data_IF_615885460027
#
_entry.id   IF_615885460027
#
_cell.length_a   1.000
_cell.length_b   1.000
_cell.length_c   1.000
_cell.angle_alpha   90.00
_cell.angle_beta   90.00
_cell.angle_gamma   90.00
#
_symmetry.space_group_name_H-M   'P 1'
#
loop_
_entity.id
_entity.type
_entity.pdbx_description
1 polymer ?
#
# COMPACT_ATOMS: atom_id res chain seq x y z
N UNK A 1 -3.27 -15.96 9.28
CA UNK A 1 -1.94 -14.91 8.82
C UNK A 1 -1.60 -14.76 10.00
N UNK A 2 0.07 -15.18 10.59
CA UNK A 2 0.30 -14.77 11.69
C UNK A 2 0.88 -13.16 12.06
N UNK A 3 0.53 -12.85 13.34
CA UNK A 3 1.11 -11.13 13.81
C UNK A 3 2.37 -11.63 14.58
N UNK A 4 3.21 -11.01 14.99
CA UNK A 4 4.13 -10.86 16.32
C UNK A 4 3.83 -9.26 16.36
N UNK A 5 3.57 -9.61 18.11
CA UNK A 5 3.59 -8.65 19.35
C UNK A 5 4.79 -8.63 19.80
N UNK A 6 5.60 -7.69 19.71
CA UNK A 6 6.74 -7.08 20.65
C UNK A 6 6.18 -5.51 21.57
N UNK A 7 6.19 -6.23 22.59
CA UNK A 7 5.79 -5.49 23.90
C UNK A 7 6.47 -5.93 25.10
N UNK A 8 7.20 -5.25 26.42
CA UNK A 8 7.74 -5.33 27.13
C UNK A 8 6.53 -5.60 28.39
N UNK A 9 5.51 -4.43 28.60
CA UNK A 9 4.77 -4.47 29.04
C UNK A 9 3.81 -5.93 29.02
N UNK A 10 3.62 -6.62 30.53
CA UNK A 10 2.64 -7.93 30.49
C UNK A 10 1.44 -7.99 29.85
N UNK A 11 0.99 -7.15 30.92
CA UNK A 11 -0.51 -6.48 30.69
C UNK A 11 -1.06 -6.56 29.39
N UNK A 12 -0.56 -4.94 28.61
CA UNK A 12 -0.60 -4.95 27.27
C UNK A 12 -0.54 -5.55 26.28
N UNK A 13 0.60 -6.50 26.68
CA UNK A 13 0.81 -7.48 25.74
C UNK A 13 -0.23 -8.73 25.75
N UNK A 14 -0.18 -9.00 26.89
CA UNK A 14 -1.82 -10.25 26.73
C UNK A 14 -3.54 -9.50 26.34
N UNK A 15 -3.05 -8.23 26.67
CA UNK A 15 -4.37 -7.31 25.89
C UNK A 15 -4.51 -7.89 24.44
N UNK A 16 -3.23 -6.85 23.84
CA UNK A 16 -3.12 -7.55 22.29
C UNK A 16 -3.36 -8.63 22.17
N UNK A 17 -2.64 -9.76 22.64
CA UNK A 17 -2.80 -11.47 22.24
C UNK A 17 -4.54 -11.60 22.01
N UNK A 18 -4.74 -11.36 23.19
CA UNK A 18 -6.26 -11.70 23.28
C UNK A 18 -7.35 -11.04 22.05
N UNK A 19 -7.03 -9.60 21.86
CA UNK A 19 -7.99 -9.02 20.55
C UNK A 19 -7.35 -9.33 19.27
N UNK A 20 -5.83 -9.80 19.18
CA UNK A 20 -5.93 -10.13 17.60
C UNK A 20 -6.15 -11.44 17.60
N UNK A 21 -6.02 -12.23 18.74
CA UNK A 21 -6.86 -13.67 18.48
C UNK A 21 -8.66 -13.62 18.28
N UNK A 22 -8.85 -12.88 18.99
CA UNK A 22 -10.45 -12.62 18.83
C UNK A 22 -10.81 -12.39 17.08
N UNK A 23 -9.75 -11.71 16.28
CA UNK A 23 -10.05 -11.30 15.05
C UNK A 23 -9.59 -12.29 13.86
N UNK A 24 -9.47 -13.32 14.45
CA UNK A 24 -8.97 -14.87 14.23
C UNK A 24 -7.28 -14.77 13.28
N UNK A 25 -6.96 -13.95 13.86
CA UNK A 25 -5.01 -14.25 13.80
C UNK A 25 -4.32 -14.99 14.53
N UNK A 26 -3.10 -15.95 14.32
CA UNK A 26 -2.65 -16.54 14.88
C UNK A 26 -1.42 -15.43 15.33
N UNK A 27 -0.74 -15.56 16.96
CA UNK A 27 0.11 -14.46 17.48
C UNK A 27 1.08 -15.39 18.47
N UNK A 28 1.78 -14.60 18.07
CA UNK A 28 3.24 -14.98 18.66
C UNK A 28 3.50 -13.50 19.66
N UNK A 29 4.01 -13.74 20.73
CA UNK A 29 4.30 -12.30 21.47
C UNK A 29 5.52 -12.79 22.39
N UNK A 30 6.38 -11.31 21.78
CA UNK A 30 7.82 -11.53 22.77
C UNK A 30 7.80 -10.08 23.57
N UNK A 31 8.81 -10.01 24.20
CA UNK A 31 9.23 -9.38 25.57
C UNK A 31 10.31 -8.48 24.65
N UNK A 32 10.99 -8.63 23.61
CA UNK A 32 11.96 -7.76 23.78
C UNK A 32 12.50 -7.88 21.96
N UNK A 33 13.38 -6.84 21.66
CA UNK A 33 13.41 -7.09 20.12
C UNK A 33 14.64 -8.25 19.80
N UNK A 34 15.11 -8.59 20.55
CA UNK A 34 16.15 -9.81 20.34
C UNK A 34 15.62 -11.28 20.29
N UNK A 35 14.40 -11.32 21.28
CA UNK A 35 13.09 -12.13 20.69
C UNK A 35 12.31 -12.27 19.64
N UNK A 36 12.47 -10.69 18.96
CA UNK A 36 11.65 -10.61 18.21
C UNK A 36 12.25 -11.07 17.03
N UNK A 37 13.76 -10.47 16.76
CA UNK A 37 14.33 -11.13 15.34
C UNK A 37 14.23 -12.89 15.49
N UNK A 38 14.34 -13.65 16.72
CA UNK A 38 14.29 -14.85 16.93
C UNK A 38 13.20 -15.20 15.88
N UNK A 39 12.08 -14.27 16.47
CA UNK A 39 10.54 -14.62 16.26
C UNK A 39 10.32 -14.76 14.78
N UNK A 40 10.37 -13.46 13.94
CA UNK A 40 10.91 -13.23 13.08
C UNK A 40 11.66 -14.58 11.96
N UNK A 41 12.55 -14.58 12.31
CA UNK A 41 12.96 -15.75 11.42
C UNK A 41 12.38 -17.38 11.59
N UNK A 42 11.88 -17.73 12.75
CA UNK A 42 11.25 -19.02 13.00
C UNK A 42 9.95 -19.15 12.72
N UNK A 43 9.14 -17.95 12.28
CA UNK A 43 7.83 -18.15 12.47
C UNK A 43 7.07 -17.52 10.95
N UNK A 44 8.27 -16.34 10.38
CA UNK A 44 7.69 -15.97 9.45
C UNK A 44 6.48 -14.43 9.66
N UNK A 45 6.07 -13.89 10.43
CA UNK A 45 5.08 -13.16 10.61
C UNK A 45 4.71 -12.09 9.56
N UNK A 46 2.99 -12.32 9.04
CA UNK A 46 3.29 -11.30 8.07
C UNK A 46 2.92 -9.73 8.47
N UNK A 47 3.06 -9.84 10.14
CA UNK A 47 3.20 -8.21 10.42
C UNK A 47 3.59 -8.13 11.38
N UNK A 48 4.24 -7.04 12.12
CA UNK A 48 4.49 -6.92 13.61
C UNK A 48 4.06 -5.81 13.58
N UNK A 49 3.42 -5.72 15.68
CA UNK A 49 3.12 -5.19 16.26
C UNK A 49 4.39 -4.08 17.45
N UNK A 50 5.05 -3.41 17.47
CA UNK A 50 5.97 -3.01 18.05
C UNK A 50 6.11 -2.07 18.92
N UNK A 51 6.20 -2.23 20.09
CA UNK A 51 6.73 -1.16 21.21
C UNK A 51 8.02 -0.51 20.66
N UNK A 52 8.80 0.72 20.74
CA UNK A 52 9.52 1.84 20.63
C UNK A 52 10.16 1.31 21.92
N UNK A 53 9.46 1.70 23.12
CA UNK A 53 10.06 1.19 24.52
C UNK A 53 10.55 0.16 25.33
N UNK A 54 10.81 -0.90 24.40
CA UNK A 54 11.59 -2.33 24.38
C UNK A 54 12.89 -1.93 25.28
N UNK A 55 13.25 -3.22 26.12
CA UNK A 55 14.23 -3.21 27.02
C UNK A 55 15.55 -3.97 26.64
N UNK A 56 16.80 -3.10 26.26
CA UNK A 56 17.71 -3.77 25.37
C UNK A 56 18.26 -3.37 24.08
N UNK A 57 17.46 -3.86 23.04
CA UNK A 57 17.31 -4.07 21.72
C UNK A 57 16.10 -2.50 21.62
N UNK A 58 16.50 -1.08 21.33
CA UNK A 58 15.24 -0.42 21.17
C UNK A 58 14.06 -0.67 19.91
N UNK A 59 12.99 -0.16 20.00
CA UNK A 59 11.91 -0.42 18.62
C UNK A 59 12.96 -0.18 17.37
N UNK A 60 13.53 1.04 16.97
CA UNK A 60 14.21 1.91 16.17
C UNK A 60 15.09 0.93 15.74
N UNK A 61 15.69 0.44 16.42
CA UNK A 61 17.47 -0.61 16.33
C UNK A 61 16.66 -1.82 15.80
N UNK A 62 15.33 -2.52 16.12
CA UNK A 62 14.99 -3.59 15.23
C UNK A 62 14.33 -3.33 13.79
N UNK A 63 13.59 -2.26 13.80
CA UNK A 63 13.16 -1.69 12.38
C UNK A 63 14.35 -1.67 11.61
N UNK A 64 15.28 -0.78 11.82
CA UNK A 64 16.92 -0.56 10.90
C UNK A 64 17.16 -2.19 10.61
N UNK A 65 17.15 -3.12 11.95
CA UNK A 65 18.05 -4.29 11.49
C UNK A 65 17.26 -5.02 10.42
N UNK A 66 15.64 -5.52 10.46
CA UNK A 66 15.20 -5.50 9.84
C UNK A 66 15.15 -5.57 8.13
N UNK A 67 14.74 -4.06 8.35
CA UNK A 67 15.13 -3.81 6.88
C UNK A 67 16.77 -3.69 6.38
N UNK A 68 17.68 -3.45 7.02
CA UNK A 68 19.14 -3.83 6.36
C UNK A 68 19.57 -5.41 6.40
N UNK A 69 18.61 -6.06 6.57
CA UNK A 69 18.49 -7.78 6.28
C UNK A 69 17.55 -7.72 5.10
N UNK A 70 16.46 -6.93 4.42
CA UNK A 70 16.09 -6.54 2.96
C UNK A 70 14.40 -7.24 3.34
N UNK A 71 13.76 -7.59 4.68
CA UNK A 71 13.01 -7.69 4.95
C UNK A 71 12.14 -6.73 4.83
N UNK A 72 10.69 -6.87 4.14
CA UNK A 72 9.73 -5.72 3.82
C UNK A 72 8.89 -5.80 4.13
N UNK A 73 8.37 -6.66 5.14
CA UNK A 73 7.22 -7.00 6.23
C UNK A 73 6.64 -5.73 6.64
N UNK A 74 5.58 -5.44 7.15
CA UNK A 74 4.71 -4.46 7.27
C UNK A 74 4.99 -4.16 8.95
N UNK A 75 5.25 -3.04 9.80
CA UNK A 75 6.33 -2.97 11.12
C UNK A 75 4.68 -1.91 11.62
N UNK A 76 3.61 -1.80 12.19
CA UNK A 76 2.47 -1.03 13.15
C UNK A 76 3.45 -0.96 14.79
N UNK A 77 3.77 0.68 14.72
CA UNK A 77 4.81 1.14 15.70
C UNK A 77 3.83 1.53 16.78
N UNK A 78 3.67 0.88 18.12
CA UNK A 78 2.85 1.45 18.87
C UNK A 78 4.05 2.94 20.19
N UNK A 79 3.49 3.86 20.39
CA UNK A 79 4.69 5.02 20.88
C UNK A 79 4.01 5.75 22.07
N UNK A 80 5.08 5.98 22.86
CA UNK A 80 3.91 7.10 23.79
C UNK A 80 4.84 8.35 23.25
N UNK A 81 5.52 8.73 22.65
CA UNK A 81 5.92 10.01 22.04
C UNK A 81 4.71 10.15 20.62
N UNK A 82 4.47 11.51 21.36
CA UNK A 82 3.47 12.43 20.29
C UNK A 82 4.22 13.52 19.49
N UNK A 83 5.10 13.82 19.77
CA UNK A 83 6.33 14.52 19.03
C UNK A 83 6.39 14.42 17.23
N UNK A 84 6.27 15.53 16.56
CA UNK A 84 6.14 15.65 15.39
C UNK A 84 7.74 15.12 14.54
N UNK A 85 8.39 15.55 15.67
CA UNK A 85 9.72 15.04 14.98
C UNK A 85 10.20 13.79 15.11
N UNK A 86 9.34 13.21 16.37
CA UNK A 86 9.75 11.55 16.58
C UNK A 86 9.00 10.31 15.56
N UNK A 87 7.70 11.27 14.88
CA UNK A 87 7.16 10.38 14.04
C UNK A 87 8.00 10.45 12.79
N UNK A 88 8.68 11.52 12.32
CA UNK A 88 9.65 11.74 10.99
C UNK A 88 10.76 11.30 10.97
N UNK A 89 11.44 11.19 12.10
CA UNK A 89 12.53 9.96 12.55
C UNK A 89 12.14 8.69 12.52
N UNK A 90 11.03 7.83 12.74
CA UNK A 90 10.48 6.66 12.21
C UNK A 90 10.25 6.07 11.34
N UNK A 91 9.41 7.37 10.67
CA UNK A 91 9.30 6.57 8.81
C UNK A 91 10.56 6.75 8.51
N UNK A 92 11.40 7.56 8.96
CA UNK A 92 12.69 7.86 8.20
C UNK A 92 13.53 5.86 7.93
N UNK A 93 13.30 5.41 9.20
CA UNK A 93 13.65 4.06 9.67
C UNK A 93 13.01 2.81 9.33
N UNK A 94 12.02 3.03 8.56
CA UNK A 94 11.38 2.26 7.48
C UNK A 94 10.03 1.28 8.58
N UNK A 95 9.16 2.16 9.45
CA UNK A 95 8.47 1.83 9.85
C UNK A 95 7.26 2.17 9.06
N UNK A 96 6.08 1.30 8.69
CA UNK A 96 4.78 1.64 7.92
C UNK A 96 3.73 1.95 8.06
N UNK A 97 3.67 1.91 9.56
CA UNK A 97 2.27 3.29 10.82
C UNK A 97 2.75 3.26 11.73
N UNK A 98 2.25 4.35 12.51
CA UNK A 98 2.37 4.91 13.81
C UNK A 98 0.60 4.61 14.31
N UNK A 99 0.92 4.13 15.91
CA UNK A 99 0.00 4.44 16.70
C UNK A 99 0.62 4.69 18.12
N UNK A 100 -0.24 5.99 18.70
CA UNK A 100 0.11 6.66 19.81
C UNK A 100 -0.60 6.31 20.79
N UNK A 101 0.51 5.99 21.96
CA UNK A 101 -0.55 5.65 22.95
C UNK A 101 -0.94 6.56 24.17
N UNK A 102 -2.26 6.40 24.51
CA UNK A 102 -3.13 5.50 24.91
C UNK A 102 -3.96 5.74 23.47
N UNK A 103 -4.43 4.29 22.87
CA UNK A 103 -5.30 4.41 21.78
C UNK A 103 -6.12 3.23 21.89
N UNK A 104 -7.37 3.78 21.05
CA UNK A 104 -8.34 2.43 20.96
C UNK A 104 -7.85 1.39 20.23
N UNK A 105 -8.62 0.12 21.02
CA UNK A 105 -8.13 -0.94 20.28
C UNK A 105 -8.60 -1.49 18.92
N UNK A 106 -10.02 -0.81 18.41
CA UNK A 106 -10.35 -0.43 17.17
C UNK A 106 -9.44 -0.01 16.41
N UNK A 107 -9.47 1.27 16.46
CA UNK A 107 -7.80 1.42 15.82
C UNK A 107 -6.82 0.99 15.16
N UNK A 108 -6.06 0.19 16.32
CA UNK A 108 -5.01 -0.83 16.34
C UNK A 108 -5.70 -2.04 15.57
N UNK A 109 -6.68 -2.41 15.76
CA UNK A 109 -7.09 -3.34 14.48
C UNK A 109 -7.93 -2.77 12.95
N UNK A 110 -7.83 -1.51 13.27
CA UNK A 110 -8.43 -0.90 11.81
C UNK A 110 -7.20 -0.67 10.89
N UNK A 111 -5.54 -0.35 11.61
CA UNK A 111 -4.43 -0.44 11.33
C UNK A 111 -4.11 -1.25 10.83
N UNK A 112 -3.99 -2.85 11.64
CA UNK A 112 -3.19 -3.89 11.56
C UNK A 112 -4.14 -4.44 9.91
N UNK A 113 -5.26 -4.28 9.73
CA UNK A 113 -5.99 -4.62 8.56
C UNK A 113 -5.44 -4.49 7.57
N UNK A 114 -5.76 -3.16 7.61
CA UNK A 114 -4.83 -1.85 6.19
C UNK A 114 -3.47 -2.03 6.22
N UNK A 115 -2.04 -2.90 6.81
CA UNK A 115 -1.37 -3.36 6.78
C UNK A 115 -1.41 -4.39 6.01
N UNK A 116 -1.81 -5.36 6.43
CA UNK A 116 -1.95 -6.95 5.84
C UNK A 116 -2.61 -6.90 5.10
N UNK A 117 -3.58 -5.81 4.43
CA UNK A 117 -4.16 -5.95 2.87
C UNK A 117 -2.89 -5.06 2.25
N UNK A 118 -1.83 -4.39 2.78
CA UNK A 118 -0.82 -3.91 1.36
C UNK A 118 0.06 -5.14 1.48
N UNK A 119 0.63 -5.93 2.74
CA UNK A 119 1.54 -7.34 2.65
C UNK A 119 0.86 -8.69 2.13
N UNK A 120 -0.34 -9.22 1.53
CA UNK A 120 -0.85 -9.43 1.04
C UNK A 120 -0.24 -9.15 -0.37
N UNK A 121 0.06 -10.11 -1.47
CA UNK A 121 0.08 -10.31 -2.58
C UNK A 121 -1.65 -9.91 -3.17
N UNK A 122 -1.94 -8.77 -3.37
CA UNK A 122 -3.46 -8.62 -3.97
C UNK A 122 -3.34 -10.04 -4.28
N UNK A 123 -4.74 -10.51 -4.17
CA UNK A 123 -5.00 -11.44 -4.69
C UNK A 123 -4.90 -11.10 -6.65
N UNK A 124 -4.27 -12.10 -7.46
CA UNK A 124 -3.79 -11.54 -8.39
C UNK A 124 -5.01 -10.25 -9.36
N UNK A 125 -4.97 -9.54 -8.97
CA UNK A 125 -6.00 -8.49 -9.27
C UNK A 125 -6.09 -7.76 -10.47
N UNK A 126 -5.54 -8.69 -11.94
CA UNK A 126 -5.79 -8.57 -12.95
C UNK A 126 -6.92 -7.80 -13.40
N UNK A 127 -6.19 -6.52 -13.22
CA UNK A 127 -7.66 -5.16 -14.02
C UNK A 127 -8.09 -5.94 -14.76
N UNK A 128 -9.38 -5.90 -15.27
CA UNK A 128 -9.88 -6.20 -16.75
C UNK A 128 -11.14 -5.03 -17.16
N UNK A 129 -10.95 -4.85 -18.89
CA UNK A 129 -12.32 -3.79 -19.19
C UNK A 129 -11.74 -4.38 -20.61
N UNK A 130 -12.57 -4.96 -20.55
CA UNK A 130 -13.09 -5.71 -22.25
C UNK A 130 -11.55 -6.66 -22.45
N UNK A 131 -11.35 -6.56 -23.46
CA UNK A 131 -9.96 -7.02 -23.88
C UNK A 131 -8.46 -6.44 -23.37
N UNK A 132 -8.79 -5.52 -22.48
CA UNK A 132 -7.67 -4.32 -21.58
C UNK A 132 -7.15 -5.79 -20.40
N UNK A 133 -5.75 -5.77 -19.58
CA UNK A 133 -5.18 -6.88 -19.41
C UNK A 133 -4.34 -5.53 -18.29
N UNK A 134 -4.54 -5.60 -17.02
CA UNK A 134 -3.36 -4.38 -16.13
C UNK A 134 -3.31 -5.42 -14.88
N UNK A 135 -2.19 -6.25 -14.67
CA UNK A 135 -1.63 -6.72 -13.25
C UNK A 135 -0.59 -5.81 -12.38
N UNK A 136 -1.97 -4.54 -11.45
CA UNK A 136 -0.66 -4.17 -10.48
C UNK A 136 0.44 -4.33 -9.93
N UNK A 137 0.89 -5.77 -9.57
CA UNK A 137 1.93 -6.29 -8.47
C UNK A 137 3.12 -6.26 -9.83
N UNK A 138 2.89 -6.88 -10.91
CA UNK A 138 4.02 -7.12 -11.66
C UNK A 138 4.13 -6.04 -12.95
N UNK A 139 3.45 -4.72 -12.62
CA UNK A 139 2.94 -3.62 -13.89
C UNK A 139 2.59 -4.25 -15.15
N UNK A 140 2.45 -5.68 -15.36
CA UNK A 140 2.19 -5.94 -17.10
C UNK A 140 0.65 -5.48 -17.16
N UNK A 141 0.69 -4.90 -18.53
CA UNK A 141 -0.12 -4.42 -19.35
C UNK A 141 -0.59 -5.11 -20.65
N UNK A 142 -1.25 -5.69 -20.81
CA UNK A 142 -1.72 -6.33 -22.45
C UNK A 142 -3.15 -6.03 -22.86
N UNK A 143 -3.33 -5.57 -24.09
CA UNK A 143 -4.28 -5.18 -24.99
C UNK A 143 -4.40 -6.66 -25.70
N UNK A 144 -5.47 -7.70 -25.67
CA UNK A 144 -5.61 -8.67 -26.10
C UNK A 144 -4.25 -9.67 -25.66
N UNK A 145 -4.01 -10.29 -27.14
CA UNK A 145 -2.18 -10.65 -26.89
C UNK A 145 -1.34 -9.71 -26.92
N UNK A 146 -1.24 -8.74 -26.78
CA UNK A 146 -0.24 -7.93 -27.04
C UNK A 146 0.08 -6.73 -25.96
N UNK A 147 1.22 -7.15 -25.36
CA UNK A 147 2.07 -6.33 -24.19
C UNK A 147 1.81 -4.55 -24.75
N UNK A 148 1.78 -3.81 -23.61
CA UNK A 148 2.19 -2.44 -23.60
C UNK A 148 3.08 -2.14 -22.71
N UNK A 149 4.16 -1.73 -23.32
CA UNK A 149 5.02 -1.08 -22.68
C UNK A 149 4.21 0.33 -22.27
N UNK A 150 4.11 0.58 -21.01
CA UNK A 150 3.97 2.11 -20.23
C UNK A 150 5.30 2.92 -19.27
N UNK A 151 5.15 3.87 -19.76
CA UNK A 151 5.90 4.28 -18.54
C UNK A 151 4.80 4.96 -16.87
N UNK A 152 5.58 4.89 -15.69
CA UNK A 152 5.37 5.20 -14.70
C UNK A 152 4.07 5.65 -14.69
N UNK A 153 3.92 7.17 -15.56
CA UNK A 153 2.86 8.13 -15.09
C UNK A 153 1.78 7.34 -16.17
N UNK A 154 1.96 6.76 -17.29
CA UNK A 154 1.05 6.06 -18.09
C UNK A 154 0.29 4.92 -16.94
N UNK A 155 1.38 4.19 -16.64
CA UNK A 155 0.65 2.79 -15.56
C UNK A 155 -0.05 3.62 -14.86
N UNK A 156 0.17 4.46 -13.88
CA UNK A 156 -0.67 5.11 -12.84
C UNK A 156 -1.74 5.43 -13.41
N UNK A 157 -1.64 5.85 -14.47
CA UNK A 157 -3.20 7.06 -15.04
C UNK A 157 -3.91 5.74 -15.74
N UNK A 158 -3.47 4.58 -16.04
CA UNK A 158 -4.27 3.30 -16.92
C UNK A 158 -5.06 3.04 -15.79
N UNK A 159 -4.10 2.36 -14.60
CA UNK A 159 -4.71 1.35 -13.37
C UNK A 159 -5.74 2.56 -12.47
N UNK A 160 -5.71 3.67 -12.69
CA UNK A 160 -6.50 4.44 -11.95
C UNK A 160 -7.89 4.89 -12.89
N UNK A 161 -7.87 4.98 -13.78
CA UNK A 161 -8.90 4.60 -15.19
C UNK A 161 -9.68 2.92 -15.24
N UNK A 162 -9.01 2.37 -14.86
CA UNK A 162 -9.14 0.80 -15.09
C UNK A 162 -9.92 0.74 -13.65
N UNK A 163 -9.22 0.95 -12.81
CA UNK A 163 -10.14 0.76 -11.06
C UNK A 163 -11.79 1.63 -11.05
N UNK A 164 -11.73 2.57 -12.11
CA UNK A 164 -12.78 3.33 -12.38
C UNK A 164 -13.63 3.11 -13.70
N UNK A 165 -13.55 1.80 -14.19
CA UNK A 165 -14.42 1.61 -15.35
C UNK A 165 -15.57 1.65 -15.86
N UNK A 166 -16.03 2.47 -16.74
CA UNK A 166 -17.45 3.11 -16.90
C UNK A 166 -17.64 4.16 -16.03
N UNK A 167 -16.72 5.03 -15.09
CA UNK A 167 -17.18 6.00 -14.44
C UNK A 167 -16.39 7.19 -15.28
N UNK A 168 -17.26 8.10 -15.03
CA UNK A 168 -16.69 9.63 -15.58
C UNK A 168 -15.64 10.08 -14.70
N UNK A 169 -14.38 10.08 -14.85
CA UNK A 169 -13.34 10.83 -13.80
C UNK A 169 -13.31 12.29 -14.27
N UNK A 170 -13.26 13.18 -13.40
CA UNK A 170 -12.94 14.27 -13.75
C UNK A 170 -11.44 14.78 -13.82
N UNK A 171 -11.05 15.98 -14.43
CA UNK A 171 -9.78 16.25 -15.10
C UNK A 171 -8.79 16.57 -13.32
N UNK A 172 -9.51 17.34 -12.68
CA UNK A 172 -8.68 17.64 -11.71
C UNK A 172 -8.47 15.95 -10.41
N UNK A 173 -9.54 15.41 -10.14
CA UNK A 173 -9.45 13.99 -9.49
C UNK A 173 -8.09 13.34 -10.57
N UNK A 174 -8.15 13.01 -11.61
CA UNK A 174 -6.99 12.58 -12.28
C UNK A 174 -5.91 13.09 -11.84
N UNK A 175 -5.66 14.56 -12.21
CA UNK A 175 -4.15 15.42 -11.45
C UNK A 175 -3.59 14.87 -10.10
N UNK A 176 -4.79 15.02 -9.51
CA UNK A 176 -4.18 14.77 -7.56
C UNK A 176 -3.88 13.30 -7.14
N UNK A 177 -4.33 12.32 -7.75
CA UNK A 177 -4.21 11.08 -8.02
C UNK A 177 -3.09 10.77 -8.88
N UNK A 178 -2.83 11.27 -9.72
CA UNK A 178 -1.49 10.42 -10.60
C UNK A 178 -0.37 11.38 -10.47
N UNK A 179 -0.66 12.44 -10.27
CA UNK A 179 0.49 13.67 -9.75
C UNK A 179 0.98 14.09 -8.92
N UNK A 180 -0.36 13.66 -7.64
CA UNK A 180 -0.22 14.28 -6.29
C UNK A 180 -0.23 15.99 -6.18
N UNK A 181 -0.21 16.43 -5.10
CA UNK A 181 -0.35 18.23 -4.99
C UNK A 181 1.12 18.45 -5.23
N UNK A 182 1.81 18.07 -6.36
CA UNK A 182 3.17 18.97 -6.75
C UNK A 182 2.20 19.94 -8.07
N UNK A 183 2.72 20.97 -7.83
CA UNK A 183 2.56 22.14 -8.61
C UNK A 183 2.77 22.45 -9.77
N UNK A 184 3.19 21.48 -10.69
CA UNK A 184 4.04 21.21 -11.96
C UNK A 184 3.15 20.59 -12.99
N UNK A 185 1.96 20.06 -12.52
CA UNK A 185 0.92 18.97 -12.81
C UNK A 185 -0.10 20.43 -14.04
N UNK A 186 0.18 20.48 -15.24
CA UNK A 186 -1.02 21.90 -15.43
C UNK A 186 -2.14 20.83 -16.69
N UNK A 187 -3.29 20.86 -16.53
CA UNK A 187 -4.51 20.41 -17.34
C UNK A 187 -3.74 19.81 -18.77
N UNK A 188 -2.83 20.41 -19.22
CA UNK A 188 -1.89 19.78 -21.00
C UNK A 188 -1.41 18.55 -20.49
N UNK A 189 -0.38 18.62 -19.21
CA UNK A 189 -0.12 17.13 -18.87
C UNK A 189 -0.95 16.23 -18.99
N UNK A 190 -2.37 16.14 -18.53
CA UNK A 190 -2.97 14.77 -18.09
C UNK A 190 -3.74 14.83 -19.71
N UNK A 191 -4.06 15.62 -21.22
CA UNK A 191 -3.99 15.52 -22.10
C UNK A 191 -3.17 14.93 -23.19
N UNK A 192 -1.71 15.17 -22.60
CA UNK A 192 -0.54 14.41 -23.32
C UNK A 192 -0.70 12.97 -23.20
N UNK A 193 -0.44 12.53 -21.68
CA UNK A 193 -0.70 11.34 -21.26
C UNK A 193 -1.89 10.53 -21.72
N UNK A 194 -2.85 11.47 -21.84
CA UNK A 194 -4.06 10.33 -22.06
C UNK A 194 -3.99 10.52 -23.89
N UNK A 195 -3.36 11.25 -24.45
CA UNK A 195 -3.01 11.21 -26.07
C UNK A 195 -1.95 9.67 -26.13
N UNK A 196 -1.01 9.70 -25.53
CA UNK A 196 -0.16 8.79 -25.07
C UNK A 196 -0.43 7.15 -24.96
N UNK A 197 -1.59 7.53 -24.11
CA UNK A 197 -2.37 5.90 -23.71
C UNK A 197 -3.32 5.99 -24.46
N UNK A 198 -3.92 6.53 -25.65
CA UNK A 198 -4.37 6.13 -26.53
C UNK A 198 -3.89 5.60 -28.21
N UNK A 199 -2.44 6.00 -27.87
CA UNK A 199 -1.39 5.80 -29.38
C UNK A 199 -1.08 4.04 -28.96
N UNK A 200 -0.66 3.99 -27.54
CA UNK A 200 -0.57 2.72 -26.85
C UNK A 200 -1.64 1.64 -27.38
N UNK A 201 -2.97 1.83 -26.77
CA UNK A 201 -3.91 1.22 -26.67
C UNK A 201 -4.69 1.16 -28.43
N UNK A 202 -4.81 1.72 -28.70
CA UNK A 202 -5.06 2.13 -30.11
C UNK A 202 -4.63 1.52 -31.53
N UNK A 203 -3.32 1.19 -30.71
CA UNK A 203 -2.06 0.94 -32.06
C UNK A 203 -2.83 -0.73 -32.56
N UNK A 204 -2.14 -0.64 -34.11
CA UNK A 204 -2.92 -1.65 -34.79
C UNK A 204 -4.74 -1.70 -35.28
N UNK A 205 -5.09 -0.89 -35.12
CA UNK A 205 -6.38 -0.78 -35.70
C UNK A 205 -7.30 -0.73 -34.18
N UNK A 206 -7.01 -1.02 -33.31
CA UNK A 206 -7.54 -1.61 -32.10
C UNK A 206 -8.54 -0.32 -31.32
N UNK A 207 -10.09 -0.65 -31.45
CA UNK A 207 -11.03 0.13 -31.03
C UNK A 207 -10.96 0.78 -29.81
N UNK A 208 -11.74 2.48 -29.72
CA UNK A 208 -11.16 3.45 -28.87
C UNK A 208 -11.69 2.85 -27.12
N UNK A 209 -11.15 2.37 -26.74
CA UNK A 209 -11.38 2.70 -24.88
C UNK A 209 -11.67 3.84 -23.81
N UNK A 210 -10.47 4.57 -24.64
CA UNK A 210 -10.38 5.82 -23.49
C UNK A 210 -10.88 7.03 -24.11
N UNK A 211 -12.30 7.29 -23.18
CA UNK A 211 -12.79 8.47 -24.23
C UNK A 211 -12.66 9.55 -23.44
N UNK A 212 -12.80 10.86 -24.10
CA UNK A 212 -13.19 12.32 -23.70
C UNK A 212 -14.84 12.81 -23.21
N UNK A 213 -15.17 12.88 -21.80
CA UNK A 213 -16.00 13.55 -21.60
C UNK A 213 -16.34 14.67 -21.68
N UNK A 214 -16.66 15.58 -22.77
CA UNK A 214 -16.45 17.33 -22.68
C UNK A 214 -17.00 17.77 -21.83
N UNK A 215 -16.17 18.93 -21.39
CA UNK A 215 -15.97 20.08 -20.07
C UNK A 215 -15.87 19.15 -18.77
N UNK A 216 -15.87 18.02 -18.92
CA UNK A 216 -16.05 16.93 -17.49
C UNK A 216 -14.38 16.20 -17.69
N UNK A 217 -13.99 15.22 -18.09
CA UNK A 217 -13.32 14.82 -18.38
C UNK A 217 -12.91 13.63 -18.91
N UNK A 218 -12.48 12.48 -18.22
CA UNK A 218 -12.36 11.17 -19.12
C UNK A 218 -12.85 9.59 -18.45
N UNK A 219 -13.34 8.72 -19.18
CA UNK A 219 -13.61 7.53 -19.16
C UNK A 219 -13.10 6.59 -19.86
N UNK A 220 -12.52 4.86 -19.20
CA UNK A 220 -12.26 4.17 -19.89
C UNK A 220 -13.65 2.94 -19.25
N UNK A 221 -13.66 2.77 -20.82
CA UNK A 221 -14.94 1.69 -21.28
C UNK A 221 -14.76 0.40 -22.08
N UNK A 222 -15.46 -0.85 -22.18
CA UNK A 222 -15.08 -1.48 -23.10
C UNK A 222 -15.04 -1.03 -24.76
N UNK A 223 -14.53 -1.59 -25.57
CA UNK A 223 -14.95 -1.64 -26.71
C UNK A 223 -16.14 -1.45 -27.21
N UNK A 224 -17.33 -0.89 -28.18
CA UNK A 224 -18.37 -1.87 -28.59
C UNK A 224 -18.16 -2.75 -29.92
#
# INVERSE_FOLDING_TARGET
MRILVVEDDRSVRAALDRALRAQGYEVTTVPDGLAALQAVAAEDPALVVLDLGLPGMDGLSFCRRLRSDGDDRPVLVLTARDGVGDRVEGLDVGADDYLVKPFALEELLARVRALLRRSEPAPQQVLRVGDLRLQPATREVHRAERALELTDLEFRLLEHLMRNARIVLRREALLDTVWGHTTAATENALEVYVGYLRRKLEADGAPRMLHTVRGVGYVLRPAR
#
